data_IF_668728069206
#
_entry.id   IF_668728069206
#
_cell.length_a   1.000
_cell.length_b   1.000
_cell.length_c   1.000
_cell.angle_alpha   90.00
_cell.angle_beta   90.00
_cell.angle_gamma   90.00
#
_symmetry.space_group_name_H-M   'P 1'
#
loop_
_entity.id
_entity.type
_entity.pdbx_description
1 polymer ?
#
# COMPACT_ATOMS: atom_id res chain seq x y z
N UNK A 1 -12.90 15.09 10.55
CA UNK A 1 -13.42 14.11 10.36
C UNK A 1 -15.10 14.26 9.86
N UNK A 2 -15.38 13.65 9.20
CA UNK A 2 -16.86 13.48 8.04
C UNK A 2 -17.57 12.20 8.71
N UNK A 3 -18.43 12.95 8.54
CA UNK A 3 -19.89 11.62 9.25
C UNK A 3 -20.48 11.27 8.42
N UNK A 4 -20.48 9.92 8.77
CA UNK A 4 -20.84 8.97 7.95
C UNK A 4 -22.16 8.81 7.96
N UNK A 5 -22.95 8.42 6.53
CA UNK A 5 -24.98 8.67 7.11
C UNK A 5 -25.38 7.37 6.60
N UNK A 6 -24.00 6.43 7.23
CA UNK A 6 -24.50 5.09 7.23
C UNK A 6 -25.10 4.99 8.52
N UNK A 7 -26.74 4.30 8.60
CA UNK A 7 -27.38 4.21 10.06
C UNK A 7 -27.64 5.02 11.04
N UNK A 8 -27.32 7.06 10.19
CA UNK A 8 -28.28 7.63 10.98
C UNK A 8 -29.36 7.71 10.66
N UNK A 9 -30.31 8.23 11.84
CA UNK A 9 -31.79 8.57 12.13
C UNK A 9 -32.01 10.12 11.14
N UNK A 10 -33.28 10.72 10.36
CA UNK A 10 -33.83 11.27 9.45
C UNK A 10 -33.34 12.89 10.27
N UNK A 11 -33.59 12.91 11.61
CA UNK A 11 -32.78 14.18 12.16
C UNK A 11 -31.31 14.27 12.11
N UNK A 12 -30.47 12.81 12.72
CA UNK A 12 -29.23 13.17 12.26
C UNK A 12 -28.33 14.15 11.10
N UNK A 13 -29.58 13.23 9.93
CA UNK A 13 -29.01 13.13 8.79
C UNK A 13 -28.68 15.11 8.23
N UNK A 14 -29.92 16.32 8.85
CA UNK A 14 -29.79 17.08 9.14
C UNK A 14 -28.43 17.54 9.21
N UNK A 15 -28.09 17.60 10.31
CA UNK A 15 -26.73 17.90 11.33
C UNK A 15 -25.54 17.45 10.48
N UNK A 16 -25.61 16.25 10.35
CA UNK A 16 -24.23 15.70 9.66
C UNK A 16 -24.00 16.19 8.24
N UNK A 17 -25.09 16.88 7.55
CA UNK A 17 -25.05 17.09 5.89
C UNK A 17 -24.04 18.42 6.18
N UNK A 18 -24.87 19.57 7.24
CA UNK A 18 -24.42 20.49 7.42
C UNK A 18 -22.80 20.54 7.79
N UNK A 19 -21.94 19.80 8.78
CA UNK A 19 -21.25 19.87 9.30
C UNK A 19 -20.18 19.08 7.80
N UNK A 20 -20.48 18.01 7.18
CA UNK A 20 -19.58 17.72 6.07
C UNK A 20 -19.95 18.63 4.77
N UNK A 21 -20.82 19.61 4.92
CA UNK A 21 -21.02 20.77 3.75
C UNK A 21 -19.46 22.02 4.38
N UNK A 22 -19.92 22.35 5.60
CA UNK A 22 -19.10 23.21 5.99
C UNK A 22 -17.43 22.65 5.79
N UNK A 23 -17.21 21.52 5.81
CA UNK A 23 -15.38 21.17 6.03
C UNK A 23 -14.99 20.57 4.48
N UNK A 24 -16.07 20.05 3.56
CA UNK A 24 -15.98 19.94 2.35
C UNK A 24 -15.93 21.40 1.46
N UNK A 25 -16.88 22.43 1.68
CA UNK A 25 -16.57 24.35 1.61
C UNK A 25 -15.25 24.66 1.57
N UNK A 26 -14.24 24.30 2.81
CA UNK A 26 -13.23 24.90 3.10
C UNK A 26 -12.55 24.04 2.50
N UNK A 27 -12.12 22.42 2.41
CA UNK A 27 -11.35 22.11 1.57
C UNK A 27 -11.45 21.82 -0.09
N UNK A 28 -12.37 22.18 -0.41
CA UNK A 28 -12.82 22.75 -2.07
C UNK A 28 -12.27 24.07 -2.19
N UNK A 29 -11.94 24.99 -1.61
CA UNK A 29 -11.51 26.30 -1.16
C UNK A 29 -9.77 26.38 -0.92
N UNK A 30 -9.46 25.48 -0.31
CA UNK A 30 -8.00 24.94 0.04
C UNK A 30 -7.64 24.22 -1.48
N UNK A 31 -8.41 23.50 -2.47
CA UNK A 31 -8.03 22.60 -3.31
C UNK A 31 -7.70 23.73 -4.48
N UNK A 32 -8.47 25.02 -4.71
CA UNK A 32 -7.98 25.85 -5.92
C UNK A 32 -7.26 27.20 -5.02
N UNK A 33 -6.55 26.62 -4.71
CA UNK A 33 -5.52 27.78 -3.58
C UNK A 33 -5.93 28.94 -3.09
N UNK A 34 -7.07 29.27 -2.60
CA UNK A 34 -8.20 30.69 -2.45
C UNK A 34 -7.96 31.01 -0.84
N UNK A 35 -7.98 32.11 -0.27
CA UNK A 35 -7.95 32.07 0.85
C UNK A 35 -9.43 32.62 1.14
N UNK A 36 -9.88 32.37 2.70
CA UNK A 36 -11.44 32.92 3.21
C UNK A 36 -11.38 34.14 2.25
N UNK A 37 -10.95 35.40 2.47
CA UNK A 37 -10.63 36.44 2.13
C UNK A 37 -10.70 36.59 0.59
N UNK A 38 -10.57 35.78 -0.30
CA UNK A 38 -10.42 35.80 -1.66
C UNK A 38 -11.60 34.96 -2.31
N UNK A 39 -11.76 34.64 -1.68
CA UNK A 39 -12.81 33.69 -1.71
C UNK A 39 -14.53 34.00 -1.70
N UNK A 40 -14.36 34.99 -0.77
CA UNK A 40 -15.81 35.54 -0.25
C UNK A 40 -16.44 36.38 -1.78
N UNK A 41 -15.51 36.91 -1.96
CA UNK A 41 -16.36 37.99 -2.94
C UNK A 41 -16.99 36.76 -4.22
N UNK A 42 -16.41 36.13 -4.49
CA UNK A 42 -17.10 34.51 -5.62
C UNK A 42 -18.61 34.13 -4.97
N UNK A 43 -18.86 34.52 -3.47
CA UNK A 43 -20.41 33.89 -3.35
C UNK A 43 -21.09 35.35 -3.15
N UNK A 44 -20.74 36.81 -3.31
CA UNK A 44 -20.74 37.53 -3.20
C UNK A 44 -21.39 38.68 -1.76
N UNK A 45 -20.42 37.65 -0.93
CA UNK A 45 -20.12 38.24 0.56
C UNK A 45 -19.20 39.66 0.19
N UNK A 46 -19.73 40.41 1.35
CA UNK A 46 -19.02 41.65 1.73
C UNK A 46 -17.71 41.15 2.40
N UNK A 47 -17.76 40.41 3.27
CA UNK A 47 -16.58 40.08 3.80
C UNK A 47 -16.40 38.64 3.88
N UNK A 48 -15.43 37.74 4.56
CA UNK A 48 -14.61 36.65 4.70
C UNK A 48 -15.80 35.88 5.90
N UNK A 49 -16.49 37.00 6.85
CA UNK A 49 -16.89 36.04 7.92
C UNK A 49 -18.25 35.71 7.86
N UNK A 50 -18.98 35.45 6.67
CA UNK A 50 -19.80 34.81 6.58
C UNK A 50 -19.29 33.63 5.67
N UNK A 51 -18.42 33.22 5.19
CA UNK A 51 -17.42 32.22 4.35
C UNK A 51 -17.01 31.72 5.62
N UNK A 52 -16.09 31.84 6.49
CA UNK A 52 -15.91 31.66 7.57
C UNK A 52 -16.81 30.91 8.08
N UNK A 53 -18.01 31.40 8.80
CA UNK A 53 -19.35 30.56 9.01
C UNK A 53 -19.82 29.42 8.40
N UNK A 54 -20.01 29.85 7.44
CA UNK A 54 -20.47 28.51 5.84
C UNK A 54 -19.20 27.43 6.33
N UNK A 55 -17.72 27.46 6.24
CA UNK A 55 -17.11 26.37 6.63
C UNK A 55 -16.76 26.11 7.95
N UNK A 56 -17.50 26.65 8.56
CA UNK A 56 -17.10 26.19 10.09
C UNK A 56 -18.17 25.03 10.39
N UNK A 57 -17.85 23.50 10.97
CA UNK A 57 -18.45 22.92 11.36
C UNK A 57 -19.37 23.05 12.65
N UNK A 58 -19.05 24.21 13.52
CA UNK A 58 -20.28 24.31 14.64
C UNK A 58 -21.21 25.14 13.96
N UNK A 59 -21.05 26.00 12.90
CA UNK A 59 -22.36 26.86 12.66
C UNK A 59 -23.70 26.12 11.82
N UNK A 60 -23.91 24.76 11.98
CA UNK A 60 -24.52 23.68 11.72
C UNK A 60 -26.16 23.98 10.97
N UNK A 61 -26.24 24.75 10.41
CA UNK A 61 -27.41 25.68 9.59
C UNK A 61 -27.59 25.05 8.24
N UNK A 62 -28.25 24.39 7.62
CA UNK A 62 -28.58 24.05 6.30
C UNK A 62 -29.22 25.26 5.81
N UNK A 63 -29.72 26.22 6.78
CA UNK A 63 -30.54 27.21 6.48
C UNK A 63 -29.22 28.58 5.45
N UNK A 64 -27.95 28.35 5.53
CA UNK A 64 -27.01 28.51 5.06
C UNK A 64 -26.79 28.29 3.55
N UNK A 65 -26.66 26.64 3.24
CA UNK A 65 -26.62 26.53 2.35
C UNK A 65 -27.82 26.52 1.39
N UNK A 66 -28.16 27.30 0.89
CA UNK A 66 -29.25 28.04 -0.35
C UNK A 66 -28.73 27.12 -1.58
N UNK A 67 -29.56 27.31 -2.55
CA UNK A 67 -28.92 26.68 -3.85
C UNK A 67 -28.26 27.68 -4.71
N UNK A 68 -27.80 29.35 -4.51
CA UNK A 68 -26.84 29.87 -5.18
C UNK A 68 -25.79 29.94 -4.46
N UNK A 69 -25.46 29.93 -3.12
CA UNK A 69 -24.14 29.20 -2.57
C UNK A 69 -23.65 27.85 -2.73
N UNK A 70 -24.88 27.01 -3.33
CA UNK A 70 -24.00 25.39 -3.47
C UNK A 70 -23.95 25.78 -5.17
N UNK A 71 -24.51 26.30 -5.81
CA UNK A 71 -24.07 26.88 -7.27
C UNK A 71 -22.62 27.32 -7.45
N UNK A 72 -22.54 28.24 -6.61
CA UNK A 72 -21.77 29.29 -6.85
C UNK A 72 -20.54 28.69 -6.68
N UNK A 73 -20.53 27.45 -5.09
CA UNK A 73 -19.19 26.39 -4.53
C UNK A 73 -18.99 25.53 -5.75
N UNK A 74 -20.13 24.86 -6.42
CA UNK A 74 -19.80 24.03 -7.68
C UNK A 74 -18.99 24.73 -8.25
N UNK A 75 -19.68 26.11 -9.41
CA UNK A 75 -18.84 26.29 -10.06
C UNK A 75 -17.56 26.69 -9.73
N UNK A 76 -17.50 27.51 -8.91
CA UNK A 76 -16.36 28.58 -8.74
C UNK A 76 -14.34 27.83 -8.09
N UNK A 77 -15.70 26.61 -7.61
CA UNK A 77 -14.09 25.72 -7.23
C UNK A 77 -13.95 24.37 -8.02
N UNK A 78 -15.07 24.17 -8.37
CA UNK A 78 -15.02 22.65 -9.51
C UNK A 78 -15.30 21.33 -9.15
N UNK A 79 -16.29 21.77 -7.77
CA UNK A 79 -16.02 21.05 -7.27
C UNK A 79 -17.66 19.62 -7.57
N UNK A 80 -17.96 18.96 -7.18
CA UNK A 80 -19.33 18.23 -7.43
C UNK A 80 -19.92 18.29 -6.37
N UNK A 81 -21.59 18.40 -6.44
CA UNK A 81 -22.22 18.48 -4.68
C UNK A 81 -22.12 17.62 -4.29
N UNK A 82 -21.62 15.89 -4.54
CA UNK A 82 -21.90 15.65 -3.78
C UNK A 82 -20.47 14.84 -2.79
N UNK A 83 -19.43 15.86 -3.40
CA UNK A 83 -18.20 16.42 -2.60
C UNK A 83 -18.53 17.13 -1.81
N UNK A 84 -19.62 17.97 -1.60
CA UNK A 84 -19.58 19.33 -0.93
C UNK A 84 -20.80 18.54 -0.01
N UNK A 85 -21.46 17.58 -0.09
CA UNK A 85 -22.21 16.93 0.86
C UNK A 85 -21.70 16.13 1.49
N UNK A 86 -20.63 15.35 1.00
CA UNK A 86 -19.73 14.24 1.80
C UNK A 86 -20.14 12.71 1.54
N UNK A 87 -20.85 12.75 -0.29
CA UNK A 87 -21.81 11.55 -0.44
C UNK A 87 -20.43 11.02 -1.15
N UNK A 88 -19.23 11.84 -1.54
CA UNK A 88 -18.27 11.38 -2.37
C UNK A 88 -17.09 12.15 -1.97
N UNK A 89 -16.17 10.98 -1.30
CA UNK A 89 -14.71 11.22 -1.44
C UNK A 89 -13.88 12.69 -2.72
N UNK A 90 -14.40 12.26 -3.71
CA UNK A 90 -13.86 12.93 -5.12
C UNK A 90 -14.40 14.26 -5.42
N UNK A 91 -13.90 15.39 -5.15
CA UNK A 91 -14.08 16.49 -5.49
C UNK A 91 -14.69 17.05 -7.19
N UNK A 92 -13.77 15.80 -7.96
CA UNK A 92 -13.97 16.20 -9.27
C UNK A 92 -15.53 16.46 -9.83
N UNK A 93 -16.27 17.19 -10.36
CA UNK A 93 -17.72 17.61 -11.02
C UNK A 93 -17.96 16.59 -12.53
N UNK A 94 -16.59 16.71 -12.70
CA UNK A 94 -16.58 15.44 -14.43
C UNK A 94 -16.70 14.10 -13.35
N UNK A 95 -18.04 13.04 -14.27
CA UNK A 95 -18.28 11.93 -13.56
C UNK A 95 -17.12 10.75 -14.25
N UNK A 96 -16.70 11.19 -15.10
CA UNK A 96 -15.66 10.24 -15.83
C UNK A 96 -14.27 10.57 -15.07
N UNK A 97 -13.90 11.50 -14.82
CA UNK A 97 -12.91 11.88 -14.10
C UNK A 97 -12.63 11.68 -12.82
N UNK A 98 -14.13 11.13 -11.65
CA UNK A 98 -14.33 10.93 -10.95
C UNK A 98 -14.18 8.89 -10.65
N UNK A 99 -14.54 8.98 -11.84
CA UNK A 99 -14.47 7.07 -12.20
C UNK A 99 -13.68 6.79 -12.43
N UNK A 100 -12.72 7.31 -13.68
CA UNK A 100 -11.31 7.69 -13.66
C UNK A 100 -10.64 7.30 -12.51
N UNK A 101 -10.32 8.10 -11.43
CA UNK A 101 -9.38 8.09 -10.50
C UNK A 101 -9.65 7.19 -9.34
N UNK A 102 -11.23 7.18 -9.47
CA UNK A 102 -11.35 6.21 -8.53
C UNK A 102 -11.08 4.25 -8.74
N UNK A 103 -11.28 4.24 -10.32
CA UNK A 103 -10.36 2.73 -10.66
C UNK A 103 -8.68 3.00 -10.14
N UNK A 104 -8.23 4.29 -10.88
CA UNK A 104 -7.01 4.21 -10.53
C UNK A 104 -6.81 3.91 -8.63
N UNK A 105 -7.20 4.45 -8.04
CA UNK A 105 -7.00 4.25 -6.59
C UNK A 105 -7.11 2.32 -6.30
N UNK A 106 -8.43 2.04 -6.94
CA UNK A 106 -8.61 0.39 -6.78
C UNK A 106 -7.16 -0.50 -7.99
N UNK A 107 -6.84 0.25 -8.57
CA UNK A 107 -6.03 -0.38 -9.14
C UNK A 107 -4.10 0.30 -8.34
N UNK A 108 -3.65 0.93 -7.99
CA UNK A 108 -2.82 1.37 -6.87
C UNK A 108 -2.80 0.27 -5.77
N UNK A 109 -4.10 0.36 -5.09
CA UNK A 109 -4.10 -0.70 -3.46
C UNK A 109 -4.03 -1.97 -4.38
N UNK A 110 -4.11 -2.74 -5.64
CA UNK A 110 -4.22 -4.02 -5.72
C UNK A 110 -2.35 -4.10 -6.65
N UNK A 111 -1.62 -3.10 -7.00
CA UNK A 111 -0.46 -3.46 -7.64
C UNK A 111 0.45 -3.24 -6.34
N UNK A 112 -0.16 -2.42 -5.32
CA UNK A 112 0.18 -2.11 -3.99
C UNK A 112 0.71 -3.47 -3.23
N UNK A 113 -0.54 -4.39 -2.82
CA UNK A 113 -0.22 -5.68 -2.21
C UNK A 113 0.17 -6.44 -3.35
N UNK A 114 0.15 -6.45 -4.58
CA UNK A 114 0.98 -7.56 -5.37
C UNK A 114 2.56 -7.51 -5.08
N UNK A 115 2.87 -5.96 -5.36
CA UNK A 115 4.58 -5.60 -5.09
C UNK A 115 4.76 -6.00 -3.55
N UNK A 116 4.22 -5.92 -2.65
CA UNK A 116 4.10 -6.40 -1.29
C UNK A 116 4.11 -8.01 -1.09
N UNK A 117 3.95 -8.55 -1.88
CA UNK A 117 3.70 -9.78 -1.89
C UNK A 117 5.02 -10.37 -3.09
N UNK A 118 5.49 -10.42 -3.68
CA UNK A 118 6.48 -10.53 -4.46
C UNK A 118 7.85 -9.95 -3.83
N UNK A 119 7.86 -8.71 -2.98
CA UNK A 119 8.89 -8.51 -2.11
C UNK A 119 9.33 -10.10 -0.96
N UNK A 120 7.86 -10.19 -0.22
CA UNK A 120 7.85 -11.53 0.65
C UNK A 120 8.95 -12.51 -0.25
N UNK A 121 7.98 -13.15 -1.04
CA UNK A 121 8.79 -13.65 -1.82
C UNK A 121 10.21 -13.74 -2.50
N UNK A 122 10.61 -12.58 -2.70
CA UNK A 122 11.88 -12.24 -3.02
C UNK A 122 12.84 -12.49 -2.07
N UNK A 123 12.53 -12.32 -1.11
CA UNK A 123 12.89 -12.46 0.83
C UNK A 123 13.08 -13.87 1.15
N UNK A 124 12.02 -14.58 0.42
CA UNK A 124 12.31 -16.08 1.11
C UNK A 124 13.13 -16.61 0.45
N UNK A 125 13.07 -16.60 -1.13
CA UNK A 125 14.18 -17.08 -2.46
C UNK A 125 15.46 -16.29 -2.05
N UNK A 126 16.05 -15.38 -1.29
CA UNK A 126 17.17 -14.62 -0.68
C UNK A 126 17.76 -15.52 0.74
N UNK A 127 16.64 -15.99 1.75
CA UNK A 127 16.47 -16.69 2.93
C UNK A 127 16.91 -18.48 2.50
N UNK A 128 16.33 -18.79 1.38
CA UNK A 128 16.67 -19.99 1.03
C UNK A 128 17.73 -20.29 0.07
N UNK A 129 18.49 -19.08 -0.42
CA UNK A 129 19.71 -19.24 -0.96
C UNK A 129 20.81 -19.77 0.20
N UNK A 130 20.64 -18.36 1.22
CA UNK A 130 21.58 -18.43 2.01
C UNK A 130 21.55 -19.86 2.92
N UNK A 131 20.27 -20.38 3.38
CA UNK A 131 20.26 -21.65 3.89
C UNK A 131 21.27 -23.23 2.63
N UNK A 132 20.94 -22.96 1.43
CA UNK A 132 21.48 -23.69 0.57
C UNK A 132 23.24 -23.28 0.80
N UNK A 133 23.49 -22.28 0.72
CA UNK A 133 25.01 -22.27 0.31
C UNK A 133 25.63 -22.92 2.17
N UNK A 134 25.08 -22.36 2.96
CA UNK A 134 25.49 -23.05 4.30
C UNK A 134 25.71 -24.77 4.26
N UNK A 135 24.39 -25.02 3.56
CA UNK A 135 24.41 -26.72 3.40
C UNK A 135 25.74 -26.79 2.92
N UNK A 136 25.85 -26.50 1.27
CA UNK A 136 26.96 -26.51 0.93
C UNK A 136 28.65 -26.59 1.47
N UNK A 137 28.59 -25.28 2.59
CA UNK A 137 30.05 -24.91 2.79
C UNK A 137 29.69 -26.46 3.96
N UNK A 138 28.71 -26.70 5.05
CA UNK A 138 29.02 -28.04 5.92
C UNK A 138 29.01 -28.93 5.17
N UNK A 139 28.60 -29.49 4.17
CA UNK A 139 28.65 -30.62 3.04
C UNK A 139 30.45 -30.16 3.00
N UNK A 140 30.59 -29.54 2.00
CA UNK A 140 32.56 -29.09 2.41
C UNK A 140 33.54 -29.68 3.47
N UNK A 141 33.02 -29.17 4.31
CA UNK A 141 33.69 -29.35 5.87
C UNK A 141 33.79 -30.67 6.53
N UNK A 142 32.57 -31.60 6.11
CA UNK A 142 32.17 -32.90 6.30
C UNK A 142 33.11 -33.58 5.27
N UNK A 143 33.45 -33.56 4.20
CA UNK A 143 34.63 -34.00 3.25
C UNK A 143 35.63 -33.82 4.12
N UNK A 144 36.09 -32.47 3.95
CA UNK A 144 37.71 -32.33 4.80
C UNK A 144 38.01 -33.36 5.77
N UNK A 145 36.70 -33.28 6.50
CA UNK A 145 37.32 -33.91 7.79
C UNK A 145 37.45 -35.81 7.41
N UNK A 146 36.52 -36.57 6.25
CA UNK A 146 36.68 -37.33 5.97
C UNK A 146 38.19 -37.93 5.50
N UNK A 147 38.42 -36.55 4.60
CA UNK A 147 39.80 -36.92 3.29
C UNK A 147 40.65 -37.13 5.06
N UNK A 148 40.79 -35.78 5.61
CA UNK A 148 41.53 -35.82 7.08
C UNK A 148 41.50 -36.82 8.09
N UNK A 149 40.47 -38.19 8.23
CA UNK A 149 40.10 -39.47 8.84
C UNK A 149 41.29 -40.20 7.83
N UNK A 150 41.21 -40.30 6.74
CA UNK A 150 41.81 -41.35 5.84
C UNK A 150 43.41 -41.55 6.07
N UNK A 151 43.37 -39.80 5.47
CA UNK A 151 45.27 -39.86 5.82
C UNK A 151 45.51 -40.26 7.42
N UNK A 152 44.94 -40.15 8.49
CA UNK A 152 45.63 -40.76 10.09
C UNK A 152 44.81 -42.20 10.06
N UNK A 153 44.01 -42.78 9.08
CA UNK A 153 43.82 -44.25 9.14
C UNK A 153 43.81 -45.08 7.70
N UNK A 154 45.50 -45.48 7.91
CA UNK A 154 45.72 -46.06 5.86
C UNK A 154 44.83 -47.47 5.72
N UNK A 155 44.37 -48.31 6.55
CA UNK A 155 43.52 -49.28 6.71
C UNK A 155 41.96 -48.71 6.62
N UNK A 156 41.79 -47.47 6.23
CA UNK A 156 40.12 -47.19 5.83
C UNK A 156 39.21 -47.89 5.17
N UNK A 157 40.28 -48.15 4.14
CA UNK A 157 39.25 -48.70 2.65
C UNK A 157 39.01 -49.87 3.64
N UNK A 158 39.38 -50.90 4.32
CA UNK A 158 39.33 -52.33 4.96
C UNK A 158 38.43 -52.30 6.06
N UNK A 159 37.63 -51.07 6.89
CA UNK A 159 37.29 -51.12 7.60
C UNK A 159 35.60 -51.19 7.19
N UNK A 160 34.98 -51.95 8.16
CA UNK A 160 33.46 -52.52 7.93
C UNK A 160 32.83 -50.75 7.90
N UNK A 161 31.88 -50.15 7.01
CA UNK A 161 30.99 -49.22 6.47
C UNK A 161 31.76 -48.55 5.99
N UNK A 162 33.53 -48.01 5.90
CA UNK A 162 33.70 -47.29 5.11
C UNK A 162 33.31 -47.11 3.33
N UNK A 163 32.88 -47.69 2.78
CA UNK A 163 32.40 -47.76 1.74
C UNK A 163 30.92 -47.12 1.83
N UNK A 164 30.23 -47.37 2.34
CA UNK A 164 29.00 -46.80 2.86
C UNK A 164 28.74 -45.64 2.93
N UNK A 165 29.67 -44.82 4.27
CA UNK A 165 30.06 -43.54 4.81
C UNK A 165 30.73 -42.69 3.52
N UNK A 166 31.72 -43.27 2.53
CA UNK A 166 32.08 -42.32 1.55
C UNK A 166 30.79 -42.12 -0.05
N UNK A 167 30.23 -43.35 0.05
CA UNK A 167 28.97 -43.29 -1.09
C UNK A 167 28.38 -42.19 -0.79
N UNK A 168 27.53 -42.87 0.62
CA UNK A 168 26.98 -41.22 1.28
C UNK A 168 27.27 -39.93 1.38
N UNK A 169 28.35 -40.00 1.70
CA UNK A 169 29.02 -38.08 1.68
C UNK A 169 29.49 -37.39 0.14
N UNK A 170 29.50 -38.50 -0.99
CA UNK A 170 29.89 -38.42 -2.22
C UNK A 170 28.54 -37.75 -2.90
N UNK A 171 27.41 -38.37 -2.41
CA UNK A 171 25.92 -38.11 -2.65
C UNK A 171 25.20 -36.76 -2.05
N UNK A 172 25.84 -36.27 -0.81
CA UNK A 172 25.25 -35.45 -0.18
C UNK A 172 26.14 -34.18 -1.60
N UNK A 173 27.29 -34.42 -1.42
CA UNK A 173 28.04 -33.56 -2.51
C UNK A 173 27.56 -33.49 -4.01
N UNK A 174 27.23 -34.01 -4.19
CA UNK A 174 25.75 -34.18 -5.77
C UNK A 174 25.13 -33.06 -5.11
N UNK A 175 24.49 -33.58 -4.65
CA UNK A 175 22.93 -33.25 -3.86
C UNK A 175 23.48 -31.44 -3.79
N UNK A 176 24.62 -31.11 -2.61
CA UNK A 176 24.22 -29.94 -2.16
C UNK A 176 24.73 -29.05 -3.76
N UNK A 177 25.60 -29.62 -4.20
CA UNK A 177 26.17 -28.97 -5.97
C UNK A 177 25.20 -28.44 -6.86
N UNK A 178 24.20 -29.15 -6.76
CA UNK A 178 22.97 -29.54 -7.76
C UNK A 178 21.73 -28.65 -7.17
N UNK A 179 21.91 -28.82 -6.11
CA UNK A 179 21.16 -27.37 -5.16
C UNK A 179 21.45 -26.07 -5.14
N UNK A 180 22.77 -25.88 -4.99
CA UNK A 180 22.97 -24.81 -5.19
C UNK A 180 23.58 -23.81 -6.73
N UNK A 181 23.18 -24.60 -7.59
CA UNK A 181 23.11 -24.43 -9.53
C UNK A 181 21.62 -23.74 -9.50
N UNK A 182 20.96 -24.81 -8.87
CA UNK A 182 19.46 -24.91 -9.41
C UNK A 182 18.98 -23.47 -8.96
N UNK A 183 19.31 -23.11 -7.36
CA UNK A 183 19.10 -21.82 -6.66
C UNK A 183 19.40 -20.65 -7.10
N UNK A 184 21.09 -20.56 -7.83
CA UNK A 184 21.52 -19.60 -8.72
C UNK A 184 20.81 -19.21 -9.95
N UNK A 185 20.02 -20.22 -10.20
CA UNK A 185 19.56 -20.17 -11.89
C UNK A 185 18.19 -19.40 -11.58
N UNK A 186 17.26 -19.52 -10.59
CA UNK A 186 16.45 -19.26 -10.18
C UNK A 186 16.44 -17.73 -9.50
N UNK A 187 17.76 -17.56 -9.03
CA UNK A 187 17.60 -15.99 -8.70
C UNK A 187 17.93 -15.27 -9.78
N UNK A 188 18.72 -15.97 -10.68
CA UNK A 188 18.98 -14.70 -12.12
C UNK A 188 17.94 -14.44 -12.68
N UNK A 189 16.70 -15.42 -12.65
CA UNK A 189 15.71 -15.24 -13.28
C UNK A 189 14.31 -14.39 -12.85
N UNK A 190 14.99 -14.40 -11.40
CA UNK A 190 14.00 -13.11 -10.60
C UNK A 190 14.46 -11.56 -10.64
N UNK A 191 15.94 -11.42 -11.64
CA UNK A 191 16.51 -10.04 -11.62
C UNK A 191 16.18 -9.51 -13.05
#
# INVERSE_FOLDING_TARGET
>A
MLISYTNLKPDEIKSAMSLNFGARMAEARELCGLSQIEAAPLFGFTNSSRLSKLESAEYGHLSYINPKVLATAVLHYGVSSDFLFGFSNYPQRDIKQARENQVKDLLSDLIADEIADIRRLVDAVNKLAELTQRFADKTKEIQQALDRFRELNPCFEDMPGSAKLDRLICELRQDAKRSTVELAELRQSLQ
#
